data_IF_112926986778
#
_entry.id   IF_112926986778
#
_cell.length_a   1.000
_cell.length_b   1.000
_cell.length_c   1.000
_cell.angle_alpha   90.00
_cell.angle_beta   90.00
_cell.angle_gamma   90.00
#
_symmetry.space_group_name_H-M   'P 1'
#
loop_
_entity.id
_entity.type
_entity.pdbx_description
1 polymer ?
#
# COMPACT_ATOMS: atom_id res chain seq x y z
N UNK A 1 11.82 -7.33 8.94
CA UNK A 1 11.01 -8.70 8.47
C UNK A 1 11.85 -8.34 7.15
N UNK A 2 12.39 -9.99 6.53
CA UNK A 2 13.34 -9.94 5.32
C UNK A 2 11.83 -10.15 3.96
N UNK A 3 11.48 -8.84 3.43
CA UNK A 3 10.50 -8.92 2.55
C UNK A 3 10.65 -7.61 1.83
N UNK A 4 10.84 -7.65 0.53
CA UNK A 4 11.15 -6.97 -0.70
C UNK A 4 9.51 -6.51 -1.20
N UNK A 5 8.83 -5.32 -1.39
CA UNK A 5 7.85 -4.86 -1.76
C UNK A 5 7.44 -4.64 -3.31
N UNK A 6 6.31 -5.24 -4.19
CA UNK A 6 6.81 -4.97 -6.03
C UNK A 6 6.74 -3.92 -5.88
N UNK A 7 6.90 -2.66 -6.79
CA UNK A 7 6.72 -1.57 -7.41
C UNK A 7 7.42 -0.55 -7.03
N UNK A 8 8.26 -0.58 -5.77
CA UNK A 8 8.36 -0.01 -4.60
C UNK A 8 9.93 0.37 -4.30
N UNK A 9 10.50 1.42 -4.08
CA UNK A 9 12.32 1.38 -3.85
C UNK A 9 12.00 0.91 -2.33
N UNK A 10 13.20 -0.33 -2.10
CA UNK A 10 12.71 -0.78 -0.93
C UNK A 10 14.22 -0.93 -0.70
N UNK A 11 14.61 0.31 0.36
CA UNK A 11 16.06 0.58 0.89
C UNK A 11 16.67 -0.34 1.57
N UNK A 12 17.87 -1.03 2.14
CA UNK A 12 18.41 -2.06 2.41
C UNK A 12 19.99 -1.47 2.52
N UNK A 13 20.38 -1.60 3.52
CA UNK A 13 21.85 -1.25 4.07
C UNK A 13 22.39 -3.23 4.23
N UNK A 14 24.28 -2.84 3.21
CA UNK A 14 24.60 -4.10 3.03
C UNK A 14 26.36 -3.69 4.00
N UNK A 15 26.52 -3.79 4.67
CA UNK A 15 28.13 -4.19 5.50
C UNK A 15 28.57 -5.39 5.95
N UNK A 16 29.92 -5.43 5.56
CA UNK A 16 30.58 -6.54 6.10
C UNK A 16 31.97 -6.35 7.21
N UNK A 17 31.70 -6.71 8.24
CA UNK A 17 32.53 -6.43 9.34
C UNK A 17 33.62 -6.41 9.23
N UNK A 18 35.08 -5.48 9.27
CA UNK A 18 36.12 -5.30 9.14
C UNK A 18 36.62 -4.77 7.39
N UNK A 19 35.46 -4.56 6.55
CA UNK A 19 35.73 -4.65 5.30
C UNK A 19 34.87 -2.80 5.16
N UNK A 20 35.96 -2.30 4.27
CA UNK A 20 35.23 -0.55 4.01
C UNK A 20 34.37 -0.74 2.97
N UNK A 21 33.46 0.00 3.24
CA UNK A 21 32.10 -0.50 2.31
C UNK A 21 31.99 -0.19 0.77
N UNK A 22 33.72 0.75 0.11
CA UNK A 22 34.08 0.69 -1.02
C UNK A 22 34.78 -0.16 -1.76
N UNK A 23 34.87 -1.32 -0.75
CA UNK A 23 35.44 -3.24 -1.30
C UNK A 23 34.43 -3.76 -0.90
N UNK A 24 33.04 -3.83 -0.69
CA UNK A 24 31.91 -4.36 -0.65
C UNK A 24 31.13 -4.56 -2.17
N UNK A 25 31.02 -5.97 -2.68
CA UNK A 25 30.29 -5.69 -3.69
C UNK A 25 28.75 -6.46 -3.36
N UNK A 26 27.75 -6.15 -4.09
CA UNK A 26 26.34 -6.75 -3.25
C UNK A 26 25.52 -6.62 -5.15
N UNK A 27 24.96 -8.34 -5.43
CA UNK A 27 23.96 -8.70 -6.48
C UNK A 27 23.19 -8.74 -5.60
N UNK A 28 22.21 -8.89 -6.88
CA UNK A 28 20.48 -9.82 -6.30
C UNK A 28 19.96 -10.40 -7.34
N UNK A 29 19.46 -11.69 -6.78
CA UNK A 29 18.97 -12.84 -7.97
C UNK A 29 17.37 -12.29 -8.71
N UNK A 30 17.21 -11.14 -8.25
CA UNK A 30 15.78 -10.72 -8.95
C UNK A 30 15.29 -9.13 -8.74
N UNK A 31 15.02 -8.22 -9.47
CA UNK A 31 15.23 -7.02 -9.34
C UNK A 31 16.66 -6.39 -9.94
N UNK A 32 16.08 -5.09 -9.53
CA UNK A 32 17.72 -3.99 -9.35
C UNK A 32 18.31 -3.96 -8.29
N UNK A 33 19.17 -3.82 -7.79
CA UNK A 33 19.84 -3.36 -6.70
C UNK A 33 20.81 -2.01 -7.25
N UNK A 34 20.36 -0.85 -6.54
CA UNK A 34 21.28 0.44 -7.29
C UNK A 34 21.63 1.02 -5.58
N UNK A 35 23.25 1.44 -5.88
CA UNK A 35 23.51 2.13 -4.68
C UNK A 35 23.52 3.26 -4.30
N UNK A 36 23.11 3.81 -3.36
CA UNK A 36 23.05 5.04 -2.80
C UNK A 36 24.06 5.73 -2.20
N UNK A 37 25.31 4.88 -1.80
CA UNK A 37 26.06 5.41 -1.45
C UNK A 37 26.51 4.90 0.11
N UNK A 38 27.58 4.93 0.98
CA UNK A 38 27.65 4.50 2.12
C UNK A 38 27.01 3.14 2.58
N UNK A 39 27.35 2.08 2.02
CA UNK A 39 26.84 0.65 1.70
C UNK A 39 25.28 0.53 1.86
N UNK A 40 24.39 1.45 1.67
CA UNK A 40 23.13 1.63 1.27
C UNK A 40 22.94 1.63 -0.05
N UNK A 41 22.11 0.94 -0.44
CA UNK A 41 21.43 0.49 -1.42
C UNK A 41 19.88 0.52 -1.62
N UNK A 42 19.00 0.62 -3.27
CA UNK A 42 17.77 0.32 -3.29
C UNK A 42 17.43 -0.38 -4.01
N UNK A 43 16.46 -1.04 -3.57
CA UNK A 43 16.21 -2.70 -4.36
C UNK A 43 14.43 -2.38 -4.72
N UNK A 44 14.75 -2.68 -6.32
CA UNK A 44 13.20 -2.58 -7.11
C UNK A 44 12.95 -4.03 -7.52
N UNK A 45 11.71 -4.57 -7.24
CA UNK A 45 11.28 -5.88 -7.53
C UNK A 45 10.42 -5.98 -8.62
N UNK A 46 10.21 -6.94 -9.44
CA UNK A 46 9.00 -6.40 -10.28
C UNK A 46 7.61 -7.77 -10.55
N UNK A 47 8.54 -8.82 -9.97
CA UNK A 47 7.43 -9.78 -9.59
C UNK A 47 8.64 -10.93 -9.26
N UNK A 48 8.22 -12.55 -8.59
CA UNK A 48 8.04 -13.06 -8.56
C UNK A 48 8.02 -13.91 -6.96
N UNK A 49 8.18 -14.59 -6.10
CA UNK A 49 8.23 -15.13 -4.90
C UNK A 49 9.08 -14.88 -3.81
N UNK A 50 10.70 -14.80 -4.28
CA UNK A 50 11.70 -14.34 -3.78
C UNK A 50 12.72 -13.97 -4.74
N UNK A 51 13.85 -13.14 -3.99
CA UNK A 51 15.32 -12.32 -3.92
C UNK A 51 16.21 -12.94 -3.25
N UNK A 52 17.06 -12.92 -3.58
CA UNK A 52 18.65 -13.26 -3.02
C UNK A 52 19.40 -12.14 -2.99
N UNK A 53 19.98 -11.61 -2.37
CA UNK A 53 21.04 -10.31 -1.88
C UNK A 53 22.20 -11.50 -1.84
N UNK A 54 23.77 -10.95 -2.90
CA UNK A 54 24.57 -12.08 -2.54
C UNK A 54 25.21 -11.12 -2.35
N UNK A 55 26.54 -11.16 -1.05
CA UNK A 55 27.59 -10.25 -0.93
C UNK A 55 28.86 -10.74 -0.98
N UNK A 56 29.70 -10.00 -1.19
CA UNK A 56 31.44 -10.36 -1.91
C UNK A 56 31.80 -9.34 -1.34
N UNK A 57 33.24 -9.86 -1.12
CA UNK A 57 33.98 -7.75 -0.48
C UNK A 57 35.52 -8.79 -1.15
N UNK A 58 36.00 -7.02 -1.92
CA UNK A 58 37.32 -7.57 -2.20
C UNK A 58 38.30 -7.33 -0.79
N UNK A 59 39.08 -8.64 -0.99
CA UNK A 59 39.75 -9.24 0.18
C UNK A 59 41.72 -9.27 -0.78
N UNK A 60 42.44 -8.34 -0.62
CA UNK A 60 44.05 -9.25 -0.73
C UNK A 60 43.81 -8.98 -2.46
N UNK A 61 43.29 -8.20 -3.73
CA UNK A 61 43.34 -8.39 -4.60
C UNK A 61 41.81 -9.18 -5.49
N UNK A 62 41.46 -9.86 -4.06
CA UNK A 62 40.54 -11.20 -4.40
C UNK A 62 38.89 -11.03 -4.29
N UNK A 63 37.95 -11.64 -5.12
CA UNK A 63 36.81 -11.06 -4.75
C UNK A 63 36.47 -12.88 -3.94
N UNK A 64 35.98 -12.12 -2.59
CA UNK A 64 35.54 -13.75 -1.78
C UNK A 64 34.18 -13.64 -1.21
N UNK A 65 33.37 -14.51 -1.36
CA UNK A 65 31.74 -14.11 -0.99
C UNK A 65 31.86 -14.18 0.39
N UNK A 66 31.37 -13.18 1.07
CA UNK A 66 30.89 -12.60 2.63
C UNK A 66 29.58 -13.47 2.70
N UNK A 67 28.41 -13.79 2.02
CA UNK A 67 27.55 -14.70 2.54
C UNK A 67 26.11 -14.31 1.03
N UNK A 68 24.90 -14.81 1.99
CA UNK A 68 24.09 -14.42 0.58
C UNK A 68 22.34 -14.52 2.15
N UNK A 69 21.57 -13.37 1.18
CA UNK A 69 20.54 -13.49 2.22
C UNK A 69 19.04 -13.55 1.39
N UNK A 70 17.95 -14.48 1.92
CA UNK A 70 16.94 -14.52 1.21
C UNK A 70 15.47 -13.91 1.57
N UNK A 71 15.26 -12.80 0.82
CA UNK A 71 14.25 -11.95 0.94
C UNK A 71 12.91 -12.49 0.29
N UNK A 72 11.75 -12.76 1.05
CA UNK A 72 10.40 -13.00 0.64
C UNK A 72 9.83 -11.80 -0.42
N UNK A 73 9.69 -11.51 -1.55
CA UNK A 73 8.98 -10.91 -2.63
C UNK A 73 7.58 -10.42 -2.28
N UNK A 74 6.68 -9.90 -2.09
CA UNK A 74 4.98 -9.56 -1.91
C UNK A 74 4.96 -8.59 -2.60
N UNK A 75 3.10 -8.49 -3.26
CA UNK A 75 2.67 -7.21 -3.26
C UNK A 75 2.73 -6.28 -2.84
N UNK A 76 2.46 -5.33 -2.56
CA UNK A 76 1.90 -4.21 -1.70
C UNK A 76 0.76 -5.01 -1.34
N UNK A 77 -0.24 -4.84 -0.12
CA UNK A 77 -1.50 -5.47 0.39
C UNK A 77 -2.48 -4.38 -0.54
N UNK A 78 -3.53 -4.98 -0.91
CA UNK A 78 -4.52 -3.78 -1.21
C UNK A 78 -5.20 -3.35 0.02
N UNK A 79 -5.51 -1.61 -0.54
CA UNK A 79 -5.69 -1.06 0.51
C UNK A 79 -7.31 -1.00 0.84
N UNK A 80 -7.39 -1.02 1.83
CA UNK A 80 -9.29 -1.35 2.36
C UNK A 80 -9.76 0.26 2.64
N UNK A 81 -10.95 0.36 1.66
CA UNK A 81 -11.65 1.67 2.18
C UNK A 81 -12.22 1.98 2.85
N UNK A 82 -12.28 3.21 3.60
CA UNK A 82 -13.14 4.01 4.63
C UNK A 82 -13.64 4.82 4.49
N UNK A 83 -14.91 4.85 5.44
CA UNK A 83 -16.04 6.50 5.17
C UNK A 83 -15.77 6.81 6.52
N UNK A 84 -15.66 7.85 7.04
CA UNK A 84 -15.63 8.37 8.28
C UNK A 84 -14.22 7.75 9.42
N UNK A 85 -13.17 7.65 8.30
CA UNK A 85 -12.29 6.31 9.34
C UNK A 85 -12.90 5.28 9.88
N UNK A 86 -13.48 4.73 9.70
CA UNK A 86 -14.14 3.78 9.47
C UNK A 86 -14.10 2.88 8.57
N UNK A 87 -13.84 1.36 8.96
CA UNK A 87 -13.74 0.60 7.82
C UNK A 87 -15.52 0.04 7.38
N UNK A 88 -16.17 0.13 8.68
CA UNK A 88 -17.33 -0.65 8.87
C UNK A 88 -18.35 -0.63 9.99
N UNK A 89 -19.46 -0.65 10.17
CA UNK A 89 -20.06 -0.88 11.49
C UNK A 89 -21.55 0.15 11.51
N UNK A 90 -21.17 0.63 12.50
CA UNK A 90 -22.50 1.59 12.77
C UNK A 90 -21.82 3.55 12.79
N UNK A 91 -22.61 4.06 12.15
CA UNK A 91 -22.27 5.26 11.73
C UNK A 91 -23.08 6.42 12.15
N UNK A 92 -23.16 7.48 12.52
CA UNK A 92 -23.94 8.39 13.02
C UNK A 92 -23.76 9.50 11.63
N UNK A 93 -24.74 10.14 11.60
CA UNK A 93 -25.17 11.09 10.14
C UNK A 93 -23.73 11.73 10.09
N UNK A 94 -23.70 12.53 11.28
CA UNK A 94 -22.87 13.59 11.66
C UNK A 94 -20.89 13.40 11.52
N UNK A 95 -20.82 12.15 11.90
CA UNK A 95 -19.56 11.74 11.58
C UNK A 95 -19.48 11.26 9.98
N UNK A 96 -20.50 11.21 9.06
CA UNK A 96 -20.13 10.60 7.66
C UNK A 96 -20.58 11.93 7.05
N UNK A 97 -21.24 12.63 7.64
CA UNK A 97 -21.82 14.66 6.95
C UNK A 97 -19.93 15.61 7.24
N UNK A 98 -19.52 15.39 8.10
CA UNK A 98 -18.42 16.36 8.26
C UNK A 98 -17.27 15.35 7.73
N UNK A 99 -17.44 14.39 7.10
CA UNK A 99 -16.34 13.47 6.44
C UNK A 99 -16.46 12.84 5.01
N UNK A 100 -17.22 13.68 4.41
CA UNK A 100 -18.39 12.89 3.25
C UNK A 100 -17.53 12.27 1.85
N UNK A 101 -16.30 11.76 2.53
CA UNK A 101 -15.67 10.97 1.67
C UNK A 101 -15.06 9.14 1.47
N UNK A 102 -14.32 9.29 0.70
CA UNK A 102 -13.90 7.65 1.02
C UNK A 102 -12.61 7.36 0.66
N UNK A 103 -11.82 6.65 1.76
CA UNK A 103 -10.60 6.89 1.93
C UNK A 103 -10.25 5.32 0.97
N UNK A 104 -9.01 5.47 0.93
CA UNK A 104 -8.43 4.15 0.99
C UNK A 104 -7.48 4.23 1.11
N UNK A 105 -6.96 2.63 2.23
CA UNK A 105 -6.08 2.95 3.42
C UNK A 105 -5.15 1.98 3.59
N UNK A 106 -4.00 1.44 3.14
CA UNK A 106 -3.13 0.59 3.56
C UNK A 106 -2.89 0.12 5.53
N UNK A 107 -3.28 -0.37 6.18
CA UNK A 107 -3.08 -0.79 7.29
C UNK A 107 -2.46 -1.62 8.00
N UNK A 108 -1.10 -1.49 9.10
CA UNK A 108 0.13 -1.73 8.95
C UNK A 108 1.13 -2.25 8.19
N UNK A 109 0.96 -0.85 7.55
CA UNK A 109 1.98 -0.87 5.93
C UNK A 109 3.29 -0.09 6.38
N UNK A 110 4.25 -0.79 5.85
CA UNK A 110 6.00 0.10 6.58
C UNK A 110 6.34 0.99 5.65
N UNK A 111 5.62 1.24 4.55
CA UNK A 111 5.98 2.28 3.74
C UNK A 111 4.42 3.75 3.82
N UNK A 112 5.27 4.71 3.81
CA UNK A 112 4.01 5.66 3.47
C UNK A 112 3.53 5.76 1.85
N UNK A 113 2.57 4.97 1.71
CA UNK A 113 2.08 5.19 0.02
C UNK A 113 0.66 5.72 0.57
N UNK A 114 0.09 6.42 -0.60
CA UNK A 114 -0.80 6.93 -0.98
C UNK A 114 -1.85 6.39 -1.59
N UNK A 115 -3.04 6.41 -1.88
CA UNK A 115 -3.98 5.80 -3.02
C UNK A 115 -5.05 6.69 -3.25
N UNK A 116 -5.49 7.00 -4.05
CA UNK A 116 -6.52 8.13 -4.41
C UNK A 116 -7.76 7.03 -4.77
N UNK A 117 -9.17 7.30 -4.17
CA UNK A 117 -10.03 6.77 -4.71
C UNK A 117 -10.68 7.04 -6.29
N UNK A 118 -11.06 6.46 -7.01
CA UNK A 118 -11.08 6.75 -8.44
C UNK A 118 -12.50 6.21 -8.35
N UNK A 119 -13.55 5.47 -7.90
CA UNK A 119 -14.36 5.04 -8.22
C UNK A 119 -15.06 4.59 -7.10
N UNK A 120 -16.36 4.24 -6.79
CA UNK A 120 -17.39 3.37 -6.44
C UNK A 120 -18.63 3.43 -6.48
N UNK A 121 -19.15 2.42 -6.00
CA UNK A 121 -20.63 2.18 -5.65
C UNK A 121 -21.21 2.40 -4.02
N UNK A 122 -22.35 3.45 -4.52
CA UNK A 122 -22.78 3.66 -3.09
C UNK A 122 -24.78 3.26 -3.12
N UNK A 123 -23.97 1.72 -2.33
CA UNK A 123 -25.83 1.55 -2.25
C UNK A 123 -26.36 1.99 -1.10
N UNK A 124 -27.68 2.31 -1.30
CA UNK A 124 -28.67 2.77 -0.51
C UNK A 124 -30.05 2.20 0.26
N UNK A 125 -30.10 1.24 1.44
CA UNK A 125 -31.45 0.07 1.56
C UNK A 125 -31.94 1.52 2.16
N UNK A 126 -33.15 1.60 1.67
CA UNK A 126 -34.13 3.18 2.31
C UNK A 126 -35.04 2.36 3.30
N UNK A 127 -36.50 3.12 3.64
CA UNK A 127 -37.02 2.29 4.80
C UNK A 127 -38.38 1.33 4.06
N UNK A 128 -38.77 1.54 2.84
CA UNK A 128 -39.45 1.21 2.45
C UNK A 128 -38.83 -0.97 1.87
N UNK A 129 -37.34 -1.15 2.09
CA UNK A 129 -36.77 -1.68 1.67
C UNK A 129 -35.89 -2.24 0.45
N UNK A 130 -36.13 -1.40 -0.40
CA UNK A 130 -35.43 -0.70 -2.20
C UNK A 130 -33.98 -0.61 -1.79
N UNK A 131 -33.46 -1.05 -2.79
CA UNK A 131 -31.64 -1.06 -2.82
C UNK A 131 -31.72 0.52 -4.08
N UNK A 132 -30.56 1.46 -3.44
CA UNK A 132 -30.87 2.62 -4.46
C UNK A 132 -29.26 2.45 -4.92
N UNK A 133 -28.87 2.12 -6.06
CA UNK A 133 -27.39 2.23 -6.36
C UNK A 133 -26.94 3.65 -7.30
N UNK A 134 -26.04 4.25 -6.42
CA UNK A 134 -25.51 5.06 -7.43
C UNK A 134 -24.08 5.42 -7.59
N UNK A 135 -23.61 6.00 -8.53
CA UNK A 135 -22.03 5.54 -9.09
C UNK A 135 -21.43 7.22 -8.13
N UNK A 136 -20.26 6.60 -7.80
CA UNK A 136 -19.10 7.70 -7.70
C UNK A 136 -17.74 7.93 -8.21
N UNK A 137 -17.81 9.29 -8.37
CA UNK A 137 -16.70 9.54 -8.99
C UNK A 137 -15.58 10.53 -8.58
N UNK A 138 -14.30 9.64 -8.30
CA UNK A 138 -13.40 10.51 -7.40
C UNK A 138 -13.68 10.01 -6.04
N UNK A 139 -12.95 10.42 -5.12
CA UNK A 139 -13.44 10.12 -3.44
C UNK A 139 -14.32 10.60 -2.37
N UNK A 140 -14.93 11.66 -3.05
CA UNK A 140 -15.98 12.44 -2.48
C UNK A 140 -17.28 11.67 -2.36
N UNK A 141 -18.03 11.80 -1.43
CA UNK A 141 -19.74 11.65 -1.85
C UNK A 141 -20.39 12.68 -2.81
N UNK A 142 -21.25 12.03 -3.53
CA UNK A 142 -22.16 12.86 -4.34
C UNK A 142 -22.95 13.93 -3.66
N UNK A 143 -23.97 15.43 -4.01
CA UNK A 143 -24.97 15.58 -3.37
C UNK A 143 -25.88 14.90 -3.06
N UNK A 144 -26.17 14.00 -3.95
CA UNK A 144 -27.36 13.09 -4.10
C UNK A 144 -27.43 12.03 -2.72
N UNK A 145 -25.89 11.36 -2.97
CA UNK A 145 -25.69 10.40 -1.81
C UNK A 145 -25.59 11.03 -0.40
N UNK A 146 -25.29 12.43 -0.17
CA UNK A 146 -25.59 13.24 1.18
C UNK A 146 -26.41 13.81 1.43
N UNK A 147 -27.92 13.62 0.76
CA UNK A 147 -28.65 14.20 0.47
C UNK A 147 -29.64 12.89 1.52
N UNK A 148 -29.25 11.63 0.86
CA UNK A 148 -30.06 10.25 1.30
C UNK A 148 -29.39 10.28 2.70
N UNK A 149 -28.33 10.24 2.89
CA UNK A 149 -27.46 10.34 4.42
C UNK A 149 -28.48 11.00 5.44
N UNK A 150 -28.47 12.43 5.02
CA UNK A 150 -29.50 13.46 5.83
C UNK A 150 -30.37 13.01 6.07
N UNK A 151 -31.42 12.32 5.14
CA UNK A 151 -32.72 12.15 5.47
C UNK A 151 -33.21 10.69 6.09
N UNK A 152 -31.64 9.86 6.17
CA UNK A 152 -31.74 8.51 6.88
C UNK A 152 -32.65 8.37 8.25
N UNK A 153 -33.00 7.05 8.22
CA UNK A 153 -33.56 6.72 9.53
C UNK A 153 -32.18 6.18 10.37
N UNK A 154 -32.50 6.02 12.15
CA UNK A 154 -31.72 4.97 12.51
C UNK A 154 -32.28 3.58 12.51
N UNK A 155 -30.83 2.98 11.71
CA UNK A 155 -31.45 1.95 11.23
C UNK A 155 -31.51 1.52 9.42
N UNK A 156 -31.38 2.20 8.98
CA UNK A 156 -31.13 2.37 7.38
C UNK A 156 -29.79 1.71 7.15
N UNK A 157 -29.46 1.64 6.21
CA UNK A 157 -28.08 0.90 5.72
C UNK A 157 -27.65 1.55 4.40
N UNK A 158 -26.49 1.91 4.00
CA UNK A 158 -25.88 2.20 3.01
C UNK A 158 -24.33 0.93 3.07
N UNK A 159 -23.73 0.95 1.82
CA UNK A 159 -22.57 0.03 1.58
C UNK A 159 -21.91 0.90 0.42
N UNK A 160 -20.63 0.78 0.67
CA UNK A 160 -19.70 1.49 -0.14
C UNK A 160 -18.80 0.37 -1.02
N UNK A 161 -19.28 -0.04 -2.07
CA UNK A 161 -18.81 -1.35 -2.80
C UNK A 161 -17.79 -0.89 -4.23
N UNK A 162 -17.32 -2.13 -4.76
CA UNK A 162 -16.94 -2.15 -5.47
C UNK A 162 -15.52 -0.63 -5.73
N UNK A 163 -14.91 -0.60 -4.81
CA UNK A 163 -13.86 0.77 -4.48
C UNK A 163 -13.05 0.37 -5.69
N UNK A 164 -12.30 1.54 -6.46
CA UNK A 164 -10.95 1.37 -7.29
C UNK A 164 -10.66 1.95 -6.67
N UNK A 165 -8.90 1.99 -6.52
CA UNK A 165 -8.18 2.84 -6.25
C UNK A 165 -7.17 2.97 -6.72
N UNK A 166 -6.62 3.90 -7.18
CA UNK A 166 -5.15 4.06 -7.80
C UNK A 166 -3.89 4.35 -6.70
N UNK A 167 -2.92 4.21 -6.55
CA UNK A 167 -1.67 4.67 -5.88
C UNK A 167 -1.21 5.79 -6.63
N UNK A 168 -0.85 6.64 -5.66
CA UNK A 168 0.13 7.75 -6.64
C UNK A 168 1.37 7.35 -6.84
N UNK A 169 1.40 7.21 -8.49
CA UNK A 169 2.99 6.97 -9.64
C UNK A 169 3.82 7.97 -8.52
#
# INVERSE_FOLDING_TARGET
MNVFYIGVDNPVTISVPGVANEKVRASISNGSLSPTGGGKYVVRVTGGSEATINVSADMDGSSRPMGSTKFRVKPIPTPVPKVANKISGNFTKAEILASPYVLAVLENFDFDLRYNVVSYKFTYKNAAGDLIDLPGQGYMLSQQMKTMIQNSRRGDRFWVEDVVAAGLT
#
